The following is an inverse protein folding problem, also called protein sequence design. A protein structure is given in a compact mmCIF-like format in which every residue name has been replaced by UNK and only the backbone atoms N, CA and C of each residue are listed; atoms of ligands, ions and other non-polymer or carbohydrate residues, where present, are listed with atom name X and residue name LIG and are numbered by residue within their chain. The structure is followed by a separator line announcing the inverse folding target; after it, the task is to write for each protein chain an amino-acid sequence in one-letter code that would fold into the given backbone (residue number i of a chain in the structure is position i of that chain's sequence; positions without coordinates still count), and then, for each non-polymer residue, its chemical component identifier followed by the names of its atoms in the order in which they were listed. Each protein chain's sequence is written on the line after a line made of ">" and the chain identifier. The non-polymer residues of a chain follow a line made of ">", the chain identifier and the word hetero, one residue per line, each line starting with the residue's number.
data_IF_556637876646
#
_entry.id   IF_556637876646
#
_cell.length_a   1.000
_cell.length_b   1.000
_cell.length_c   1.000
_cell.angle_alpha   90.00
_cell.angle_beta   90.00
_cell.angle_gamma   90.00
#
_symmetry.space_group_name_H-M   'P 1'
#
loop_
_entity.id
_entity.type
_entity.pdbx_description
1 polymer ?
#
# COMPACT_ATOMS: atom_id res chain seq x y z
N UNK A 1 -35.66 -13.67 -0.46
CA UNK A 1 -34.55 -14.38 -1.45
C UNK A 1 -33.64 -15.16 -0.52
N UNK A 2 -33.35 -16.59 -0.55
CA UNK A 2 -32.04 -17.30 0.13
C UNK A 2 -31.06 -17.19 -0.95
N UNK A 3 -30.06 -16.19 -0.16
CA UNK A 3 -28.65 -16.32 -1.39
C UNK A 3 -28.57 -17.14 -0.67
N UNK A 4 -27.81 -18.49 -1.35
CA UNK A 4 -26.78 -19.65 -0.95
C UNK A 4 -25.42 -18.88 -0.79
N UNK A 5 -25.14 -19.41 0.66
CA UNK A 5 -23.41 -19.04 1.29
C UNK A 5 -22.78 -19.06 -0.05
N UNK A 6 -22.52 -20.20 -0.92
CA UNK A 6 -21.66 -20.63 -2.11
C UNK A 6 -21.52 -19.24 -2.97
N UNK A 7 -23.18 -19.25 -3.17
CA UNK A 7 -23.28 -18.17 -4.37
C UNK A 7 -22.96 -16.47 -3.98
N UNK A 8 -22.60 -16.13 -2.03
CA UNK A 8 -22.37 -14.75 -1.97
C UNK A 8 -21.30 -15.15 -1.58
N UNK A 9 -20.54 -15.89 -1.41
CA UNK A 9 -19.02 -15.92 -1.29
C UNK A 9 -18.28 -15.98 -2.66
N UNK A 10 -18.61 -16.48 -3.88
CA UNK A 10 -18.83 -16.02 -5.19
C UNK A 10 -18.47 -14.41 -5.72
N UNK A 11 -19.38 -13.95 -5.42
CA UNK A 11 -19.90 -12.92 -5.84
C UNK A 11 -18.61 -12.13 -5.03
N UNK A 12 -18.42 -12.02 -3.43
CA UNK A 12 -17.23 -11.18 -2.74
C UNK A 12 -15.86 -11.33 -3.22
N UNK A 13 -15.73 -12.91 -3.81
CA UNK A 13 -14.13 -13.29 -3.95
C UNK A 13 -14.13 -12.66 -5.46
N UNK A 14 -15.27 -12.86 -5.91
CA UNK A 14 -14.92 -12.12 -7.69
C UNK A 14 -14.60 -10.32 -7.98
N UNK A 15 -15.50 -9.97 -6.74
CA UNK A 15 -15.20 -8.39 -6.72
C UNK A 15 -13.70 -7.61 -5.76
N UNK A 16 -13.10 -8.96 -5.27
CA UNK A 16 -11.96 -8.82 -4.43
C UNK A 16 -10.89 -9.41 -5.23
N UNK A 17 -11.05 -10.15 -6.19
CA UNK A 17 -10.04 -10.40 -7.45
C UNK A 17 -10.27 -9.26 -8.57
N UNK A 18 -11.04 -8.48 -8.97
CA UNK A 18 -11.05 -7.57 -9.53
C UNK A 18 -10.27 -6.45 -9.25
N UNK A 19 -10.69 -5.73 -7.42
CA UNK A 19 -10.15 -4.93 -7.30
C UNK A 19 -8.38 -5.23 -6.92
N UNK A 20 -8.20 -6.55 -6.64
CA UNK A 20 -6.52 -6.54 -6.61
C UNK A 20 -5.85 -6.50 -7.84
N UNK A 21 -6.72 -7.12 -9.30
CA UNK A 21 -6.08 -7.11 -10.59
C UNK A 21 -5.98 -5.26 -10.84
N UNK A 22 -7.24 -4.34 -10.72
CA UNK A 22 -6.74 -3.17 -10.90
C UNK A 22 -5.66 -2.40 -10.25
N UNK A 23 -5.47 -2.70 -9.14
CA UNK A 23 -4.80 -2.36 -8.09
C UNK A 23 -3.10 -2.45 -8.08
N UNK A 24 -3.24 -3.64 -8.39
CA UNK A 24 -1.45 -4.41 -8.74
C UNK A 24 -1.21 -5.21 -9.78
N UNK A 25 -1.98 -5.12 -10.84
CA UNK A 25 -1.51 -5.40 -11.86
C UNK A 25 -1.76 -4.66 -13.46
N UNK A 26 -1.71 -3.49 -12.81
CA UNK A 26 -1.70 -2.06 -13.87
C UNK A 26 -0.55 -1.77 -14.43
N UNK A 27 0.68 -2.38 -14.17
CA UNK A 27 2.13 -2.20 -14.44
C UNK A 27 2.97 -0.86 -13.66
N UNK A 28 2.11 -0.50 -13.22
CA UNK A 28 2.27 0.64 -12.19
C UNK A 28 2.71 0.21 -10.80
N UNK A 29 3.95 1.01 -9.86
CA UNK A 29 4.17 0.66 -8.41
C UNK A 29 2.88 0.98 -8.01
N UNK A 30 2.78 0.54 -6.47
CA UNK A 30 1.95 0.09 -5.37
C UNK A 30 2.30 0.42 -4.27
N UNK A 31 2.43 1.81 -3.33
CA UNK A 31 3.30 1.59 -2.85
C UNK A 31 2.01 1.70 -0.77
N UNK A 32 2.71 0.76 -0.07
CA UNK A 32 1.61 0.34 1.09
C UNK A 32 2.55 0.82 2.39
N UNK A 33 1.54 1.67 3.32
CA UNK A 33 2.00 2.45 4.25
C UNK A 33 0.61 1.59 5.85
N UNK A 34 2.04 0.93 6.63
CA UNK A 34 1.65 0.04 7.88
C UNK A 34 1.04 1.10 8.59
N UNK A 35 0.01 0.76 8.81
CA UNK A 35 -1.05 2.06 9.54
C UNK A 35 -2.08 1.65 10.46
N UNK A 36 -1.81 0.31 11.24
CA UNK A 36 -1.77 -0.15 11.93
C UNK A 36 -1.84 0.71 13.81
N UNK A 37 -2.02 -0.47 14.73
CA UNK A 37 -1.40 0.16 15.89
C UNK A 37 0.05 0.79 16.29
N UNK A 38 0.74 -0.19 15.72
CA UNK A 38 2.18 -0.32 15.77
C UNK A 38 2.84 0.91 14.84
N UNK A 39 2.27 1.21 13.69
CA UNK A 39 2.66 1.76 12.74
C UNK A 39 2.03 3.45 13.06
N UNK A 40 0.91 3.14 13.35
CA UNK A 40 0.79 4.69 13.92
C UNK A 40 1.54 5.33 15.09
N UNK A 41 1.54 4.67 16.31
CA UNK A 41 2.44 4.71 17.50
C UNK A 41 3.67 4.72 16.83
N UNK A 42 4.50 5.08 15.87
CA UNK A 42 5.58 4.59 15.16
C UNK A 42 5.64 6.24 14.08
N UNK A 43 4.39 6.86 13.79
CA UNK A 43 4.23 7.67 13.39
C UNK A 43 4.16 7.50 11.36
N UNK A 44 3.63 6.41 11.20
CA UNK A 44 2.88 5.92 10.29
C UNK A 44 2.09 6.84 9.25
N UNK A 45 1.66 7.72 9.96
CA UNK A 45 0.34 8.81 9.45
C UNK A 45 1.40 9.64 8.87
N UNK A 46 2.29 10.22 9.48
CA UNK A 46 3.17 10.89 9.27
C UNK A 46 3.67 10.60 7.63
N UNK A 47 4.31 9.42 7.54
CA UNK A 47 5.23 9.07 6.25
C UNK A 47 4.02 8.96 5.71
N UNK A 48 2.80 8.28 5.62
CA UNK A 48 1.40 8.32 4.58
C UNK A 48 1.46 9.95 3.79
N UNK A 49 1.27 10.72 4.86
CA UNK A 49 0.95 12.16 4.34
C UNK A 49 1.89 12.77 3.44
N UNK A 50 3.24 12.26 3.67
CA UNK A 50 4.72 12.68 3.01
C UNK A 50 4.61 12.18 2.01
N UNK A 51 4.35 11.15 1.90
CA UNK A 51 4.11 10.00 0.65
C UNK A 51 2.98 10.75 -0.14
N UNK A 52 2.28 11.33 0.02
CA UNK A 52 0.74 11.66 -0.64
C UNK A 52 1.10 13.01 -1.29
N UNK A 53 2.10 13.81 -0.75
CA UNK A 53 2.08 15.09 -0.70
C UNK A 53 3.07 15.39 -1.67
N UNK A 54 4.10 14.27 -1.75
CA UNK A 54 5.19 14.23 -2.62
C UNK A 54 4.78 13.71 -3.94
N UNK A 55 4.01 12.84 -3.99
CA UNK A 55 3.44 12.30 -5.46
C UNK A 55 2.64 13.74 -5.68
N UNK A 56 1.99 13.66 -4.99
CA UNK A 56 0.72 15.17 -5.13
C UNK A 56 1.84 16.21 -6.10
N UNK A 57 2.75 16.78 -5.73
CA UNK A 57 3.63 17.65 -6.34
C UNK A 57 4.61 16.84 -7.32
N UNK A 58 4.70 16.34 -7.50
CA UNK A 58 5.31 15.17 -8.73
C UNK A 58 4.19 15.08 -9.79
N UNK A 59 2.95 15.35 -9.77
CA UNK A 59 2.08 15.06 -10.39
C UNK A 59 1.68 13.68 -10.68
N UNK A 60 1.86 12.58 -10.05
CA UNK A 60 1.42 11.21 -10.08
C UNK A 60 0.71 10.46 -9.40
N UNK A 61 -0.54 11.45 -8.97
CA UNK A 61 -1.60 10.89 -8.58
C UNK A 61 -2.56 9.19 -8.99
N UNK A 62 -1.65 8.78 -10.61
CA UNK A 62 -1.70 8.02 -10.57
C UNK A 62 -1.39 6.61 -9.91
N UNK A 63 -0.41 6.69 -8.95
CA UNK A 63 0.42 5.83 -8.27
C UNK A 63 -0.62 5.74 -6.81
N UNK A 64 -1.15 4.28 -6.94
CA UNK A 64 -1.97 3.73 -4.98
C UNK A 64 -1.01 4.36 -3.95
N UNK A 65 -1.75 4.93 -3.11
CA UNK A 65 -0.92 4.49 -1.60
C UNK A 65 -2.24 4.47 -1.03
N UNK A 66 -2.23 3.44 -0.11
CA UNK A 66 -2.82 2.19 0.43
C UNK A 66 -2.41 2.02 1.86
N UNK A 67 -3.37 2.43 2.87
CA UNK A 67 -3.17 2.14 4.23
C UNK A 67 -3.58 0.63 4.27
N UNK A 68 -2.39 -0.10 4.71
CA UNK A 68 -2.02 -1.16 5.36
C UNK A 68 -2.36 -1.84 6.58
N UNK A 69 -3.14 -2.74 7.04
CA UNK A 69 -3.28 -3.34 8.65
C UNK A 69 -1.81 -3.79 9.11
N UNK A 70 -1.46 -4.40 9.87
CA UNK A 70 0.02 -5.15 10.79
C UNK A 70 0.40 -6.04 9.68
N UNK A 71 1.91 -5.54 8.89
CA UNK A 71 2.98 -6.56 8.60
C UNK A 71 3.72 -7.74 9.59
N UNK A 72 3.33 -7.82 10.28
CA UNK A 72 4.01 -8.34 11.14
C UNK A 72 5.81 -8.19 11.58
N UNK A 73 5.57 -6.89 11.49
CA UNK A 73 7.24 -6.28 11.77
C UNK A 73 7.53 -4.68 12.30
N UNK A 74 6.76 -4.88 14.00
CA UNK A 74 6.35 -3.97 14.85
C UNK A 74 7.85 -3.39 15.18
N UNK A 75 8.70 -4.03 15.31
CA UNK A 75 10.12 -3.15 15.16
C UNK A 75 10.66 -2.57 14.26
N UNK A 76 10.10 -2.46 13.66
CA UNK A 76 10.94 -1.75 12.54
C UNK A 76 9.96 -1.05 11.74
N UNK A 77 8.78 -0.68 11.99
CA UNK A 77 7.91 0.68 12.16
C UNK A 77 8.19 1.95 12.19
N UNK A 78 7.94 3.23 11.12
CA UNK A 78 7.09 2.55 10.22
C UNK A 78 7.75 2.17 8.98
N UNK A 79 7.01 1.37 8.86
CA UNK A 79 7.47 0.18 7.40
C UNK A 79 6.10 0.51 6.14
N UNK A 80 6.93 0.87 4.99
CA UNK A 80 6.50 1.05 3.79
C UNK A 80 7.03 0.04 2.94
N UNK A 81 6.22 -0.88 1.49
CA UNK A 81 6.02 -1.72 0.96
C UNK A 81 5.85 -0.84 -0.64
N UNK A 82 6.88 -1.27 -1.51
CA UNK A 82 6.50 -0.72 -2.88
C UNK A 82 6.73 -2.11 -3.54
N UNK A 83 5.85 -2.19 -4.64
CA UNK A 83 5.66 -3.51 -5.67
C UNK A 83 5.56 -2.76 -6.93
N UNK A 84 6.45 -3.18 -8.10
CA UNK A 84 6.00 -2.12 -9.50
C UNK A 84 5.72 -3.50 -10.13
N UNK A 85 4.70 -4.57 -10.57
CA UNK A 85 5.01 -5.47 -11.50
C UNK A 85 5.57 -4.92 -12.70
N UNK A 86 5.72 -5.98 -12.95
CA UNK A 86 7.12 -5.84 -14.10
C UNK A 86 8.58 -5.50 -14.19
N UNK A 87 8.88 -5.03 -13.23
CA UNK A 87 10.50 -4.49 -12.81
C UNK A 87 10.92 -5.58 -12.81
N UNK A 88 10.96 -6.79 -12.46
CA UNK A 88 11.86 -8.02 -12.52
C UNK A 88 12.36 -7.70 -11.20
N UNK A 89 11.76 -6.93 -9.69
CA UNK A 89 12.15 -6.87 -8.44
C UNK A 89 10.95 -7.61 -7.90
N UNK A 90 11.07 -8.49 -6.46
CA UNK A 90 10.01 -8.55 -5.80
C UNK A 90 9.69 -7.17 -5.15
N UNK A 91 8.19 -7.42 -3.96
CA UNK A 91 7.87 -6.21 -3.56
C UNK A 91 9.14 -5.80 -2.37
N UNK A 92 9.28 -4.82 -2.09
CA UNK A 92 10.66 -4.16 -1.56
C UNK A 92 10.13 -3.55 -0.02
N UNK A 93 10.27 -3.95 1.10
CA UNK A 93 10.00 -3.53 2.30
C UNK A 93 11.10 -2.57 3.03
N UNK A 94 10.52 -1.02 3.63
CA UNK A 94 11.54 -0.10 3.51
C UNK A 94 11.61 -0.33 5.18
N UNK A 95 11.79 -0.65 6.43
CA UNK A 95 11.63 -0.35 8.26
C UNK A 95 12.47 1.48 8.27
N UNK A 96 11.83 1.74 9.30
CA UNK A 96 12.38 2.81 9.89
C UNK A 96 11.55 4.26 9.41
N UNK A 97 11.11 3.77 8.36
CA UNK A 97 10.92 4.65 7.25
C UNK A 97 10.38 6.41 8.01
N UNK A 98 11.18 7.49 7.94
CA UNK A 98 10.68 9.08 8.41
C UNK A 98 9.66 9.49 7.29
N UNK A 99 9.12 10.60 7.49
CA UNK A 99 8.52 10.85 6.58
C UNK A 99 9.28 11.70 5.57
N UNK A 100 10.63 12.13 5.69
CA UNK A 100 11.84 12.44 4.79
C UNK A 100 12.19 11.25 3.80
N UNK A 101 12.43 10.39 4.93
CA UNK A 101 12.81 9.07 3.57
C UNK A 101 11.59 8.86 2.88
N UNK A 102 9.89 8.87 2.86
CA UNK A 102 9.21 8.33 2.53
C UNK A 102 8.90 9.26 1.20
N UNK A 103 9.03 10.48 1.61
CA UNK A 103 9.42 11.45 0.13
C UNK A 103 10.79 11.37 -0.84
N UNK A 104 11.42 10.37 -0.30
CA UNK A 104 12.60 10.42 -1.02
C UNK A 104 12.42 8.41 -1.62
N UNK A 105 11.83 8.14 -1.14
CA UNK A 105 11.16 6.65 -1.54
C UNK A 105 10.20 7.24 -2.99
N UNK A 106 9.57 8.18 -3.06
CA UNK A 106 8.80 8.40 -4.50
C UNK A 106 9.09 9.50 -5.49
N UNK A 107 10.35 9.54 -4.94
CA UNK A 107 10.84 10.74 -6.43
C UNK A 107 11.19 10.83 -7.63
N UNK A 108 11.50 9.11 -8.17
CA UNK A 108 11.84 8.24 -8.92
C UNK A 108 10.75 7.09 -9.81
#
# INVERSE_FOLDING_TARGET
>A
MNHDVTSTFAAIRENALARWRETFENGGPVILVGTATCGRAAGGFEVLNAIREALKEAHREDVPVIEVGCMGHCYAEPLVIITKPGSGYPPIAYGYVTPEIGRILVRD
#
